data_IF_961419289439
#
_entry.id   IF_961419289439
#
_cell.length_a   1.000
_cell.length_b   1.000
_cell.length_c   1.000
_cell.angle_alpha   90.00
_cell.angle_beta   90.00
_cell.angle_gamma   90.00
#
_symmetry.space_group_name_H-M   'P 1'
#
loop_
_entity.id
_entity.type
_entity.pdbx_description
1 polymer ?
#
# COMPACT_ATOMS: atom_id res chain seq x y z
N UNK A 1 -1.63 -14.32 -11.11
CA UNK A 1 -1.30 -13.67 -9.71
C UNK A 1 -0.74 -14.36 -8.82
N UNK A 2 0.39 -13.44 -8.11
CA UNK A 2 0.73 -13.92 -7.35
C UNK A 2 0.09 -13.56 -5.74
N UNK A 3 0.34 -14.91 -4.71
CA UNK A 3 -0.19 -14.76 -3.56
C UNK A 3 0.08 -13.64 -2.64
N UNK A 4 -0.54 -12.42 -2.66
CA UNK A 4 -0.52 -11.23 -1.72
C UNK A 4 -0.37 -12.20 -0.25
N UNK A 5 0.28 -12.18 0.72
CA UNK A 5 0.78 -12.15 2.18
C UNK A 5 0.36 -11.11 3.03
N UNK A 6 -0.55 -11.32 4.24
CA UNK A 6 -0.86 -10.52 5.37
C UNK A 6 0.48 -10.41 5.92
N UNK A 7 0.26 -8.68 6.47
CA UNK A 7 1.29 -8.05 7.11
C UNK A 7 3.06 -8.12 6.27
N UNK A 8 2.81 -7.96 4.64
CA UNK A 8 3.97 -7.84 4.05
C UNK A 8 3.59 -6.25 3.39
N UNK A 9 4.61 -5.32 2.94
CA UNK A 9 4.22 -4.26 2.09
C UNK A 9 4.55 -4.41 0.59
N UNK A 10 3.92 -4.03 0.07
CA UNK A 10 3.59 -3.96 -1.54
C UNK A 10 4.14 -2.72 -2.30
N UNK A 11 4.46 -2.68 -3.70
CA UNK A 11 4.26 -1.63 -4.08
C UNK A 11 3.28 -2.25 -5.60
N UNK A 12 3.11 -1.29 -6.22
CA UNK A 12 1.86 -1.70 -7.02
C UNK A 12 1.16 -0.33 -7.58
N UNK A 13 0.68 -0.32 -9.04
CA UNK A 13 -0.38 0.25 -9.44
C UNK A 13 -2.04 -0.02 -9.71
N UNK A 14 -2.96 0.68 -10.20
CA UNK A 14 -4.26 -0.27 -10.30
C UNK A 14 -4.69 0.63 -11.56
N UNK A 15 -5.57 -0.40 -12.46
CA UNK A 15 -6.35 -0.18 -13.91
C UNK A 15 -6.75 0.75 -13.92
N UNK A 16 -7.34 1.55 -12.75
CA UNK A 16 -7.97 2.93 -12.61
C UNK A 16 -7.22 3.71 -11.83
N UNK A 17 -6.22 5.05 -11.97
CA UNK A 17 -5.37 5.70 -11.05
C UNK A 17 -5.23 6.94 -10.83
N UNK A 18 -6.79 7.19 -11.91
CA UNK A 18 -7.40 8.58 -11.58
C UNK A 18 -8.26 8.51 -10.44
N UNK A 19 -8.98 7.33 -10.44
CA UNK A 19 -10.02 6.72 -9.32
C UNK A 19 -9.31 6.13 -8.05
N UNK A 20 -8.73 5.41 -8.27
CA UNK A 20 -7.85 4.85 -7.14
C UNK A 20 -6.47 5.43 -6.80
N UNK A 21 -6.43 6.02 -7.51
CA UNK A 21 -4.89 6.86 -6.96
C UNK A 21 -3.55 5.91 -7.86
N UNK A 22 -2.40 6.86 -8.44
CA UNK A 22 -1.77 6.75 -8.90
C UNK A 22 -0.64 5.73 -8.87
N UNK A 23 -0.43 5.77 -7.92
CA UNK A 23 0.81 4.13 -7.42
C UNK A 23 0.54 4.19 -5.73
N UNK A 24 0.78 3.27 -5.56
CA UNK A 24 0.97 2.85 -4.12
C UNK A 24 2.43 2.21 -3.47
N UNK A 25 2.61 3.10 -2.83
CA UNK A 25 4.21 2.93 -2.29
C UNK A 25 4.50 2.30 -1.03
N UNK A 26 4.81 1.34 -0.83
CA UNK A 26 5.14 0.84 0.58
C UNK A 26 3.45 0.32 1.17
N UNK A 27 3.19 0.52 0.94
CA UNK A 27 1.44 -0.26 1.73
C UNK A 27 1.61 -1.61 2.07
N UNK A 28 1.03 -1.40 3.10
CA UNK A 28 0.88 -2.70 4.20
C UNK A 28 -0.31 -3.64 4.30
N UNK A 29 -0.61 -5.18 3.40
CA UNK A 29 -1.24 -5.75 3.26
C UNK A 29 -1.63 -6.01 4.72
N UNK A 30 -2.87 -5.35 5.02
CA UNK A 30 -3.09 -5.96 6.34
C UNK A 30 -4.54 -7.18 6.55
N UNK A 31 -5.08 -7.32 5.32
CA UNK A 31 -6.31 -8.21 5.56
C UNK A 31 -6.35 -8.24 4.36
N UNK A 32 -7.18 -9.83 4.26
CA UNK A 32 -7.51 -10.20 2.86
C UNK A 32 -8.91 -10.74 3.44
N UNK A 33 -9.72 -10.15 2.25
CA UNK A 33 -11.76 -10.16 2.89
C UNK A 33 -12.31 -10.23 1.85
N UNK A 34 -13.60 -10.46 2.33
CA UNK A 34 -14.56 -11.34 1.03
C UNK A 34 -15.54 -9.83 0.62
N UNK A 35 -16.46 -10.53 -0.17
CA UNK A 35 -17.21 -8.89 -0.56
C UNK A 35 -18.08 -8.40 0.72
N UNK A 36 -18.34 -9.09 1.52
CA UNK A 36 -19.35 -8.51 2.90
C UNK A 36 -18.81 -7.90 3.50
N UNK A 37 -17.83 -8.61 4.13
CA UNK A 37 -16.66 -7.63 4.53
C UNK A 37 -16.31 -6.23 4.52
N UNK A 38 -16.14 -6.62 2.89
CA UNK A 38 -15.05 -5.03 2.40
C UNK A 38 -16.02 -4.33 2.11
N UNK A 39 -17.85 -4.50 2.14
CA UNK A 39 -18.41 -3.64 2.00
C UNK A 39 -18.44 -2.50 3.31
N UNK A 40 -17.48 -2.58 4.42
CA UNK A 40 -17.86 -2.34 5.73
C UNK A 40 -16.50 -1.06 5.80
N UNK A 41 -15.84 -1.18 4.94
CA UNK A 41 -14.81 -0.55 4.09
C UNK A 41 -14.79 0.87 3.43
N UNK A 42 -16.29 0.92 2.65
CA UNK A 42 -16.01 1.49 1.47
C UNK A 42 -17.00 1.28 0.78
N UNK A 43 -17.79 2.64 -0.15
CA UNK A 43 -19.03 1.85 -1.40
C UNK A 43 -17.92 0.82 -2.54
N UNK A 44 -17.77 -0.27 -2.28
CA UNK A 44 -17.47 -1.12 -3.41
C UNK A 44 -17.98 -1.55 -4.69
N UNK A 45 -19.69 -1.24 -4.46
CA UNK A 45 -20.52 -0.73 -5.90
C UNK A 45 -20.23 -0.24 -6.37
N UNK A 46 -19.99 1.37 -5.85
CA UNK A 46 -19.96 2.68 -6.64
C UNK A 46 -18.48 2.59 -7.42
N UNK A 47 -17.38 2.25 -6.46
CA UNK A 47 -16.14 1.91 -6.85
C UNK A 47 -16.23 1.16 -8.06
N UNK A 48 -16.58 0.14 -8.28
CA UNK A 48 -16.43 -1.24 -9.09
C UNK A 48 -17.56 -0.33 -10.32
N UNK A 49 -18.24 0.52 -10.17
CA UNK A 49 -19.06 0.60 -11.54
C UNK A 49 -18.07 1.45 -12.10
N UNK A 50 -17.47 2.35 -11.71
CA UNK A 50 -16.12 3.20 -12.11
C UNK A 50 -15.15 3.23 -12.37
N UNK A 51 -14.68 1.96 -12.00
CA UNK A 51 -13.23 1.49 -12.41
C UNK A 51 -13.53 0.21 -13.40
N UNK A 52 -14.31 -0.35 -13.28
CA UNK A 52 -15.14 -1.76 -14.43
C UNK A 52 -14.22 -1.25 -16.00
N UNK A 53 -15.00 -0.24 -16.61
CA UNK A 53 -14.44 0.42 -18.13
C UNK A 53 -12.89 0.11 -18.53
N UNK A 54 -12.18 -0.09 -17.30
CA UNK A 54 -10.65 0.54 -17.60
C UNK A 54 -10.16 -0.91 -17.21
N UNK A 55 -11.06 -1.80 -17.02
CA UNK A 55 -10.48 -3.48 -16.31
C UNK A 55 -10.08 -4.05 -17.58
N UNK A 56 -9.07 -5.01 -17.66
CA UNK A 56 -9.03 -5.78 -18.64
C UNK A 56 -10.59 -6.81 -19.06
N UNK A 57 -10.74 -6.90 -21.01
CA UNK A 57 -11.73 -7.21 -21.44
C UNK A 57 -12.27 -8.57 -20.57
N UNK A 58 -11.37 -9.93 -19.98
CA UNK A 58 -12.03 -10.91 -19.24
C UNK A 58 -12.16 -10.89 -17.95
N UNK A 59 -12.56 -10.05 -17.38
CA UNK A 59 -12.51 -9.32 -15.89
C UNK A 59 -13.80 -9.79 -15.35
N UNK A 60 -14.45 -10.24 -14.99
CA UNK A 60 -15.92 -11.32 -14.33
C UNK A 60 -16.21 -10.20 -13.82
N UNK A 61 -17.93 -9.67 -14.16
CA UNK A 61 -18.40 -8.66 -14.08
C UNK A 61 -19.03 -8.35 -12.39
N UNK A 62 -19.37 -9.89 -11.80
CA UNK A 62 -19.76 -10.41 -10.56
C UNK A 62 -18.88 -10.01 -9.64
N UNK A 63 -18.96 -8.79 -9.12
CA UNK A 63 -18.03 -8.24 -7.97
C UNK A 63 -17.98 -9.10 -6.21
N UNK A 64 -18.92 -9.63 -6.70
CA UNK A 64 -19.40 -10.70 -5.04
C UNK A 64 -18.23 -11.89 -5.15
N UNK A 65 -17.55 -11.62 -5.98
CA UNK A 65 -16.84 -12.98 -6.00
C UNK A 65 -15.31 -12.89 -6.05
N UNK A 66 -15.16 -11.41 -6.10
CA UNK A 66 -13.61 -10.87 -5.84
C UNK A 66 -13.21 -11.14 -4.64
N UNK A 67 -11.75 -10.81 -4.61
CA UNK A 67 -11.08 -11.22 -3.26
C UNK A 67 -11.02 -9.56 -3.23
N UNK A 68 -10.87 -8.98 -1.87
CA UNK A 68 -10.23 -7.53 -1.54
C UNK A 68 -9.45 -7.73 -0.82
N UNK A 69 -9.07 -6.62 -0.60
CA UNK A 69 -7.36 -6.36 0.08
C UNK A 69 -7.18 -4.85 0.78
N UNK A 70 -7.03 -5.30 2.02
CA UNK A 70 -7.54 -3.95 2.71
C UNK A 70 -5.89 -3.88 3.41
N UNK A 71 -5.37 -2.45 2.48
CA UNK A 71 -3.80 -2.39 2.87
C UNK A 71 -4.03 -0.64 2.98
N UNK A 72 -2.53 -0.69 4.50
CA UNK A 72 -2.27 0.61 4.92
C UNK A 72 -1.62 1.31 4.36
N UNK A 73 -1.87 2.55 4.07
CA UNK A 73 -0.90 3.30 3.10
C UNK A 73 -0.38 4.97 4.39
N UNK A 74 0.12 5.54 3.77
CA UNK A 74 0.46 6.63 4.49
C UNK A 74 -0.80 7.70 4.42
N UNK A 75 -1.67 7.59 3.75
CA UNK A 75 -3.17 8.29 3.32
C UNK A 75 -4.43 7.81 4.57
N UNK A 76 -3.62 6.75 4.58
CA UNK A 76 -4.51 5.76 5.27
C UNK A 76 -5.11 4.54 5.00
N UNK A 77 -6.17 3.57 5.22
CA UNK A 77 -6.56 2.38 4.99
C UNK A 77 -7.07 2.51 3.57
N UNK A 78 -7.06 1.27 2.57
CA UNK A 78 -7.30 1.70 1.48
C UNK A 78 -7.83 0.36 0.93
N UNK A 79 -9.25 -0.33 0.43
CA UNK A 79 -9.66 -1.22 0.08
C UNK A 79 -9.53 -1.65 -1.49
N UNK A 80 -8.93 -2.92 -2.21
CA UNK A 80 -8.55 -2.42 -3.15
C UNK A 80 -9.31 -4.34 -3.86
N UNK A 81 -9.98 -4.26 -4.57
CA UNK A 81 -10.08 -5.89 -5.40
C UNK A 81 -8.85 -6.13 -5.79
N UNK A 82 -8.61 -7.70 -6.05
CA UNK A 82 -7.62 -8.51 -6.94
C UNK A 82 -7.46 -7.83 -8.05
N UNK A 83 -8.31 -7.63 -9.04
CA UNK A 83 -8.44 -7.98 -10.55
C UNK A 83 -8.62 -6.17 -10.48
N UNK A 84 -8.43 -5.19 -9.67
CA UNK A 84 -8.51 -3.62 -9.56
C UNK A 84 -6.96 -3.43 -9.84
N UNK A 85 -5.95 -4.19 -9.22
CA UNK A 85 -4.90 -4.15 -9.39
C UNK A 85 -3.95 -4.49 -10.77
N UNK A 86 -2.59 -4.21 -11.45
CA UNK A 86 -2.19 -4.91 -11.99
C UNK A 86 -0.93 -5.68 -11.30
N UNK A 87 -1.26 -6.98 -11.88
CA UNK A 87 -0.73 -7.86 -11.56
C UNK A 87 1.19 -7.68 -11.86
N UNK A 88 1.26 -6.92 -13.07
CA UNK A 88 2.94 -6.78 -13.11
C UNK A 88 3.34 -6.20 -12.38
N UNK A 89 2.57 -5.24 -11.95
CA UNK A 89 3.37 -3.97 -11.01
C UNK A 89 3.79 -4.48 -9.45
N UNK A 90 2.79 -5.18 -9.39
CA UNK A 90 3.34 -5.85 -7.82
C UNK A 90 4.67 -6.39 -7.47
N UNK A 91 5.44 -5.67 -6.75
CA UNK A 91 6.51 -5.89 -6.03
C UNK A 91 6.65 -5.81 -4.44
N UNK A 92 6.68 -6.87 -4.05
CA UNK A 92 6.72 -7.26 -2.63
C UNK A 92 8.13 -6.13 -2.14
N UNK A 93 7.80 -5.03 -1.55
CA UNK A 93 9.00 -4.50 -0.17
C UNK A 93 9.14 -5.22 0.86
N UNK A 94 10.56 -5.32 0.85
CA UNK A 94 11.40 -5.53 2.11
C UNK A 94 11.89 -5.02 2.71
N UNK A 95 10.77 -3.95 3.07
CA UNK A 95 11.48 -2.58 4.41
C UNK A 95 12.16 -3.62 5.78
N UNK A 96 13.29 -3.04 6.07
CA UNK A 96 14.33 -3.55 7.26
C UNK A 96 13.95 -2.67 8.11
N UNK A 97 13.61 -2.49 9.19
CA UNK A 97 14.42 -1.77 10.47
C UNK A 97 15.63 -1.80 10.67
N UNK A 98 15.76 -1.00 10.45
CA UNK A 98 17.07 -0.65 10.99
C UNK A 98 17.39 0.51 12.36
N UNK A 99 18.44 -0.40 13.09
CA UNK A 99 18.76 0.32 14.48
C UNK A 99 20.10 1.11 14.15
N UNK A 100 20.15 2.13 14.49
CA UNK A 100 21.95 2.80 14.31
C UNK A 100 22.03 3.14 15.35
N UNK A 101 23.32 2.67 16.13
CA UNK A 101 23.56 3.33 17.65
C UNK A 101 24.88 3.66 17.68
N UNK A 102 24.87 4.75 17.99
CA UNK A 102 25.78 6.67 17.70
C UNK A 102 26.39 6.18 19.18
N UNK A 103 27.16 6.16 19.18
CA UNK A 103 28.25 6.88 20.18
C UNK A 103 29.16 7.47 20.29
N UNK A 104 29.38 8.50 21.47
CA UNK A 104 29.88 9.73 22.04
C UNK A 104 29.71 10.51 20.70
N UNK A 105 28.57 10.76 20.83
CA UNK A 105 27.85 12.21 19.18
C UNK A 105 27.11 13.60 20.39
N UNK A 106 27.65 14.51 20.08
CA UNK A 106 27.25 16.18 20.66
C UNK A 106 25.71 16.28 19.76
N UNK A 107 24.87 17.24 20.33
CA UNK A 107 23.19 17.33 20.02
C UNK A 107 23.50 18.20 18.52
N UNK A 108 24.81 19.03 18.38
CA UNK A 108 24.75 19.40 16.88
C UNK A 108 25.03 18.18 15.98
N UNK A 109 25.86 17.08 16.01
CA UNK A 109 25.95 16.02 15.34
C UNK A 109 24.54 15.13 15.13
N UNK A 110 23.95 14.84 16.01
CA UNK A 110 22.41 14.44 15.84
C UNK A 110 21.58 15.30 15.39
N UNK A 111 21.99 16.67 15.18
CA UNK A 111 20.90 17.28 14.22
C UNK A 111 21.47 17.48 12.54
N UNK A 112 22.49 16.85 12.76
CA UNK A 112 22.93 17.04 11.08
C UNK A 112 22.88 15.70 10.90
N UNK A 113 22.37 14.37 11.70
CA UNK A 113 22.22 13.46 11.15
C UNK A 113 20.70 13.44 11.12
N UNK A 114 20.07 13.86 11.68
CA UNK A 114 18.44 13.94 11.58
C UNK A 114 18.07 14.64 10.11
N UNK A 115 18.68 16.21 10.17
CA UNK A 115 18.63 16.64 8.60
C UNK A 115 18.82 16.05 7.45
N UNK A 116 20.11 15.27 7.64
CA UNK A 116 20.50 14.34 6.39
C UNK A 116 19.59 13.29 5.87
N UNK A 117 19.29 12.73 6.97
CA UNK A 117 18.28 11.38 7.31
C UNK A 117 16.87 12.14 6.30
N UNK A 118 16.24 13.35 6.83
CA UNK A 118 15.06 13.74 6.30
C UNK A 118 15.22 14.17 4.81
N UNK A 119 16.54 14.43 4.45
CA UNK A 119 17.00 14.87 2.84
C UNK A 119 16.77 13.90 2.03
N UNK A 120 17.15 12.29 2.59
CA UNK A 120 16.78 11.35 2.18
C UNK A 120 15.67 10.82 1.85
N UNK A 121 14.67 11.25 2.31
CA UNK A 121 13.16 10.93 2.67
C UNK A 121 12.86 9.75 3.52
N UNK A 122 14.00 9.65 4.14
CA UNK A 122 14.11 8.39 5.44
C UNK A 122 13.28 9.06 6.49
N UNK A 123 12.01 7.71 6.77
CA UNK A 123 11.75 8.06 8.15
C UNK A 123 11.91 8.05 9.17
N UNK A 124 12.19 8.13 10.90
CA UNK A 124 12.76 8.09 11.41
C UNK A 124 12.75 8.51 12.99
N UNK A 125 13.19 7.63 13.90
CA UNK A 125 12.93 8.02 15.09
C UNK A 125 14.24 7.93 15.96
N UNK A 126 14.61 9.38 16.41
CA UNK A 126 15.66 8.93 17.77
C UNK A 126 15.55 9.14 18.77
N UNK A 127 15.94 8.29 19.62
CA UNK A 127 15.79 8.09 21.12
C UNK A 127 16.82 7.97 21.87
N UNK A 128 17.04 9.07 22.52
CA UNK A 128 18.27 9.61 23.62
C UNK A 128 18.50 8.94 24.74
#
# INVERSE_FOLDING_TARGET
MPALTINKYYNFTTYAPSILGTSYNNAKLVSILDYDTALKFGNIELLHKQIYPYLPSNTPSDLTKYTYYLFKTENGNVILADYWLIDTSIQETGGINATINLYNIDSNKVSIIRDQLKLLGINFNITI
#
